data_IF_945170227777
#
_entry.id   IF_945170227777
#
_cell.length_a   1.000
_cell.length_b   1.000
_cell.length_c   1.000
_cell.angle_alpha   90.00
_cell.angle_beta   90.00
_cell.angle_gamma   90.00
#
_symmetry.space_group_name_H-M   'P 1'
#
loop_
_entity.id
_entity.type
_entity.pdbx_description
1 polymer ?
#
# COMPACT_ATOMS: atom_id res chain seq x y z
N UNK A 1 -8.28 48.44 57.51
CA UNK A 1 -6.99 48.42 56.79
C UNK A 1 -6.77 47.15 56.33
N UNK A 2 -6.42 47.50 54.76
CA UNK A 2 -6.44 46.01 53.64
C UNK A 2 -7.00 45.26 53.37
N UNK A 3 -8.06 44.77 52.49
CA UNK A 3 -8.33 44.04 51.27
C UNK A 3 -7.37 43.69 50.37
N UNK A 4 -7.05 42.26 50.34
CA UNK A 4 -6.05 41.49 49.36
C UNK A 4 -6.65 39.98 49.02
N UNK A 5 -7.91 39.91 48.57
CA UNK A 5 -7.80 39.05 47.19
C UNK A 5 -7.13 38.26 46.95
N UNK A 6 -7.79 37.25 47.45
CA UNK A 6 -7.07 35.62 47.09
C UNK A 6 -7.08 35.20 45.60
N UNK A 7 -7.14 35.23 44.36
CA UNK A 7 -7.43 35.04 42.90
C UNK A 7 -6.45 34.44 41.97
N UNK A 8 -5.45 33.89 42.15
CA UNK A 8 -4.54 33.37 40.64
C UNK A 8 -4.42 31.68 40.78
N UNK A 9 -5.90 30.92 40.61
CA UNK A 9 -4.83 29.34 40.55
C UNK A 9 -5.08 29.17 38.95
N UNK A 10 -4.12 29.13 38.29
CA UNK A 10 -4.52 28.61 36.99
C UNK A 10 -4.66 27.50 36.61
N UNK A 11 -6.09 27.57 35.46
CA UNK A 11 -6.11 25.70 35.38
C UNK A 11 -5.57 25.88 34.08
N UNK A 12 -4.34 26.17 33.27
CA UNK A 12 -4.20 26.25 32.06
C UNK A 12 -3.52 25.00 32.09
N UNK A 13 -2.55 24.78 32.64
CA UNK A 13 -1.80 23.78 32.51
C UNK A 13 -1.95 22.42 32.62
N UNK A 14 -3.42 21.71 33.30
CA UNK A 14 -3.80 20.80 32.86
C UNK A 14 -4.45 20.23 31.46
N UNK A 15 -4.78 20.79 30.67
CA UNK A 15 -5.58 20.98 29.32
C UNK A 15 -4.85 20.64 28.44
N UNK A 16 -3.35 21.11 28.54
CA UNK A 16 -2.46 20.83 27.30
C UNK A 16 -1.58 19.67 27.34
N UNK A 17 -1.66 19.21 28.21
CA UNK A 17 -1.09 17.50 28.71
C UNK A 17 -2.63 16.69 28.26
N UNK A 18 -3.36 16.95 28.36
CA UNK A 18 -4.63 15.68 27.86
C UNK A 18 -4.49 15.81 26.62
N UNK A 19 -4.93 17.07 25.79
CA UNK A 19 -4.35 17.27 24.12
C UNK A 19 -2.85 16.33 23.60
N UNK A 20 -2.00 16.49 24.23
CA UNK A 20 -0.91 15.68 23.66
C UNK A 20 -1.22 14.04 23.85
N UNK A 21 -2.04 13.70 24.76
CA UNK A 21 -1.86 12.07 24.70
C UNK A 21 -3.17 11.67 23.97
N UNK A 22 -3.78 12.24 23.65
CA UNK A 22 -5.32 12.15 22.41
C UNK A 22 -4.71 12.09 20.97
N UNK A 23 -3.42 13.11 20.99
CA UNK A 23 -3.13 13.03 19.66
C UNK A 23 -2.00 12.12 19.32
N UNK A 24 -1.19 11.79 20.55
CA UNK A 24 -0.52 10.74 20.21
C UNK A 24 -0.80 8.95 20.34
N UNK A 25 -2.31 9.28 20.71
CA UNK A 25 -3.04 8.23 20.70
C UNK A 25 -3.82 7.58 19.41
N UNK A 26 -4.22 8.98 18.57
CA UNK A 26 -4.72 8.23 16.98
C UNK A 26 -4.06 8.14 16.26
N UNK A 27 -3.07 8.36 16.74
CA UNK A 27 -1.77 7.85 15.42
C UNK A 27 -1.40 6.15 15.68
N UNK A 28 -1.99 5.47 16.35
CA UNK A 28 -2.19 4.04 16.38
C UNK A 28 -2.70 3.16 16.05
N UNK A 29 -3.62 3.75 14.68
CA UNK A 29 -4.41 2.70 13.69
C UNK A 29 -3.19 3.04 12.80
N UNK A 30 -2.10 2.30 12.47
CA UNK A 30 -1.63 1.93 11.31
C UNK A 30 -2.18 0.66 11.22
N UNK A 31 -3.43 1.38 10.42
CA UNK A 31 -3.41 0.14 9.09
C UNK A 31 -2.51 0.03 7.77
N UNK A 32 -1.66 -0.34 7.72
CA UNK A 32 -0.78 -1.17 6.81
C UNK A 32 -1.69 -2.13 6.30
N UNK A 33 -2.52 -1.42 4.94
CA UNK A 33 -3.17 -2.03 4.69
C UNK A 33 -2.40 -2.78 3.57
N UNK A 34 -2.48 -4.36 3.58
CA UNK A 34 -1.36 -4.90 2.39
C UNK A 34 -1.68 -4.11 0.61
N UNK A 35 -0.46 -3.53 -0.19
CA UNK A 35 -0.93 -2.95 -0.92
C UNK A 35 -0.59 -3.65 -2.37
N UNK A 36 -1.18 -4.39 -3.07
CA UNK A 36 -0.59 -4.78 -4.35
C UNK A 36 0.96 -4.26 -4.98
N UNK A 37 1.65 -5.31 -4.63
CA UNK A 37 3.05 -4.70 -5.29
C UNK A 37 2.97 -5.21 -6.91
N UNK A 38 2.53 -6.14 -6.79
CA UNK A 38 2.70 -7.07 -8.38
C UNK A 38 3.55 -8.14 -8.34
N UNK A 39 4.12 -8.09 -7.24
CA UNK A 39 4.97 -9.11 -6.84
C UNK A 39 4.82 -10.24 -5.67
N UNK A 40 5.36 -11.60 -5.53
CA UNK A 40 4.87 -12.00 -4.75
C UNK A 40 6.92 -12.32 -3.80
N UNK A 41 6.22 -13.02 -2.59
CA UNK A 41 7.02 -13.15 -1.95
C UNK A 41 7.70 -14.50 -2.34
N UNK A 42 9.40 -15.10 -2.28
CA UNK A 42 9.66 -16.07 -3.11
C UNK A 42 9.32 -17.21 -2.46
N UNK A 43 9.27 -17.21 -1.49
CA UNK A 43 8.01 -18.56 -0.93
C UNK A 43 6.81 -18.69 -0.80
N UNK A 44 6.38 -17.71 -1.60
CA UNK A 44 5.00 -18.12 -2.37
C UNK A 44 4.75 -19.49 -2.57
N UNK A 45 5.38 -20.26 -3.71
CA UNK A 45 5.28 -20.97 -4.45
C UNK A 45 4.87 -22.44 -3.28
N UNK A 46 5.57 -22.50 -2.22
CA UNK A 46 5.51 -23.16 -1.29
C UNK A 46 4.22 -23.09 -0.40
N UNK A 47 4.03 -21.57 -0.03
CA UNK A 47 2.69 -21.22 0.77
C UNK A 47 1.22 -21.74 -0.46
N UNK A 48 1.27 -21.19 -1.66
CA UNK A 48 0.06 -21.75 -2.45
C UNK A 48 -0.02 -23.09 -2.59
N UNK A 49 0.61 -24.15 -2.37
CA UNK A 49 0.86 -25.91 -2.48
C UNK A 49 0.08 -26.01 -1.02
N UNK A 50 0.57 -25.50 -0.17
CA UNK A 50 -0.39 -25.67 1.41
C UNK A 50 -1.82 -24.82 1.65
N UNK A 51 -2.49 -24.74 0.36
CA UNK A 51 -3.78 -23.85 0.66
C UNK A 51 -4.10 -22.43 1.04
N UNK A 52 -2.75 -21.57 1.12
CA UNK A 52 -2.54 -20.64 1.50
C UNK A 52 -3.73 -19.13 0.91
N UNK A 53 -3.69 -19.21 -0.14
CA UNK A 53 -4.67 -18.60 -1.21
C UNK A 53 -6.36 -18.76 -0.70
N UNK A 54 -6.42 -19.99 -0.36
CA UNK A 54 -7.99 -19.89 0.11
C UNK A 54 -7.73 -20.37 1.97
N UNK A 55 -6.63 -19.80 2.73
CA UNK A 55 -7.15 -19.96 4.20
C UNK A 55 -7.54 -19.05 4.97
N UNK A 56 -8.49 -18.80 5.71
CA UNK A 56 -8.96 -17.34 5.96
C UNK A 56 -9.11 -17.21 7.26
N UNK A 57 -7.47 -17.92 7.78
CA UNK A 57 -6.78 -17.82 9.01
C UNK A 57 -5.72 -16.49 8.56
N UNK A 58 -5.37 -16.66 7.79
CA UNK A 58 -4.58 -15.35 7.12
C UNK A 58 -6.15 -14.35 6.23
N UNK A 59 -5.89 -13.17 7.10
CA UNK A 59 -6.67 -11.96 6.17
C UNK A 59 -6.17 -11.34 4.47
N UNK A 60 -7.44 -11.52 4.00
CA UNK A 60 -7.40 -10.85 2.85
C UNK A 60 -5.97 -10.12 2.41
N UNK A 61 -5.24 -9.38 3.15
CA UNK A 61 -4.45 -8.43 3.17
C UNK A 61 -3.18 -9.06 3.47
N UNK A 62 -2.99 -10.17 4.23
CA UNK A 62 -1.70 -11.11 4.32
C UNK A 62 -1.38 -11.79 3.58
N UNK A 63 -2.74 -12.01 2.55
CA UNK A 63 -2.40 -13.01 1.16
C UNK A 63 -2.29 -12.22 0.38
N UNK A 64 -2.58 -10.82 0.29
CA UNK A 64 -1.97 -9.79 -0.79
C UNK A 64 -0.43 -9.45 -1.09
N UNK A 65 -0.21 -9.25 0.53
CA UNK A 65 1.32 -8.61 0.77
C UNK A 65 2.22 -9.86 0.09
N UNK A 66 2.17 -11.12 0.38
CA UNK A 66 2.62 -11.78 0.47
C UNK A 66 2.37 -13.23 -0.53
N UNK A 67 1.31 -13.12 -1.49
CA UNK A 67 1.20 -13.78 -2.27
C UNK A 67 -0.29 -13.17 -3.12
N UNK A 68 -0.03 -12.40 -3.62
CA UNK A 68 -1.13 -11.33 -3.68
C UNK A 68 -1.32 -11.74 -5.43
N UNK A 69 -0.56 -12.03 -6.51
CA UNK A 69 -0.44 -12.19 -7.83
C UNK A 69 -0.74 -13.80 -7.87
N UNK A 70 0.17 -15.03 -7.26
CA UNK A 70 -0.33 -16.07 -7.70
C UNK A 70 -1.37 -16.79 -6.71
N UNK A 71 -2.37 -15.65 -5.84
CA UNK A 71 -3.20 -15.82 -5.09
C UNK A 71 -4.93 -15.55 -6.12
N UNK A 72 -4.00 -14.72 -7.47
CA UNK A 72 -5.29 -13.50 -8.44
C UNK A 72 -5.50 -13.04 -7.55
N UNK A 73 -5.13 -12.27 -6.04
CA UNK A 73 -6.09 -10.92 -5.58
C UNK A 73 -5.33 -9.48 -6.31
N UNK A 74 -3.97 -9.78 -6.73
CA UNK A 74 -3.16 -8.49 -7.35
C UNK A 74 -2.99 -8.53 -8.99
N UNK A 75 -2.62 -7.74 -9.50
CA UNK A 75 -2.25 -7.81 -10.99
C UNK A 75 -0.83 -7.62 -10.69
N UNK A 76 -0.23 -8.23 -12.00
CA UNK A 76 1.59 -8.24 -11.90
C UNK A 76 2.04 -6.22 -11.91
N UNK A 77 0.67 -5.77 -12.40
CA UNK A 77 0.86 -4.04 -12.82
C UNK A 77 1.08 -3.74 -11.23
N UNK A 78 0.87 -4.26 -10.36
CA UNK A 78 0.49 -3.74 -8.69
C UNK A 78 -1.24 -3.46 -8.58
N UNK A 79 -1.89 -3.41 -9.45
CA UNK A 79 -3.08 -3.32 -9.29
C UNK A 79 -3.77 -4.44 -8.78
N UNK A 80 -5.15 -4.42 -8.17
CA UNK A 80 -5.63 -5.25 -7.49
C UNK A 80 -6.92 -5.62 -8.22
N UNK A 81 -7.32 -6.97 -8.21
CA UNK A 81 -8.31 -7.75 -9.14
C UNK A 81 -9.54 -7.66 -8.47
N UNK A 82 -10.53 -7.83 -9.16
CA UNK A 82 -12.19 -8.47 -8.15
C UNK A 82 -12.19 -9.36 -7.30
N UNK A 83 -11.06 -10.40 -7.03
CA UNK A 83 -10.92 -11.15 -6.31
C UNK A 83 -10.32 -10.60 -4.56
N UNK A 84 -9.38 -9.84 -5.07
CA UNK A 84 -8.63 -8.72 -4.13
C UNK A 84 -9.67 -7.73 -3.48
N UNK A 85 -10.70 -7.19 -4.06
CA UNK A 85 -11.74 -5.93 -3.36
C UNK A 85 -11.67 -5.21 -4.61
N UNK A 86 -11.73 -5.54 -6.00
CA UNK A 86 -12.09 -4.75 -7.04
C UNK A 86 -11.46 -3.47 -7.02
N UNK A 87 -12.12 -2.22 -8.54
CA UNK A 87 -11.61 -0.74 -8.08
C UNK A 87 -11.43 -0.19 -7.00
N UNK A 88 -12.03 -1.06 -5.84
CA UNK A 88 -11.63 -0.12 -4.25
C UNK A 88 -10.34 -0.63 -3.67
N UNK A 89 -9.36 0.17 -4.97
CA UNK A 89 -8.02 0.50 -4.17
C UNK A 89 -8.06 1.03 -3.03
N UNK A 90 -7.52 0.33 -1.64
CA UNK A 90 -7.92 0.80 -0.94
C UNK A 90 -6.75 1.39 -0.63
N UNK A 91 -7.12 3.14 0.32
CA UNK A 91 -6.44 3.72 0.43
C UNK A 91 -4.91 3.78 0.77
N UNK A 92 -4.44 4.13 -0.41
CA UNK A 92 -2.82 3.80 -0.32
C UNK A 92 -1.90 4.48 0.02
N UNK A 93 -1.63 4.46 1.22
CA UNK A 93 -0.39 5.34 1.73
C UNK A 93 0.86 5.08 1.82
N UNK A 94 1.77 6.39 1.52
CA UNK A 94 3.13 6.81 1.30
C UNK A 94 3.95 6.19 2.45
N UNK A 95 4.59 4.92 2.61
CA UNK A 95 5.29 3.89 3.94
C UNK A 95 6.08 4.96 4.25
N UNK A 96 7.47 5.56 3.07
CA UNK A 96 8.25 6.94 3.16
C UNK A 96 8.00 8.49 3.40
N UNK A 97 7.85 9.26 4.80
CA UNK A 97 7.45 10.50 4.61
C UNK A 97 8.26 11.40 3.51
N UNK A 98 9.55 10.94 2.75
CA UNK A 98 10.40 11.91 1.52
C UNK A 98 9.85 11.28 0.53
N UNK A 99 8.02 11.18 0.40
CA UNK A 99 8.07 10.12 -0.78
C UNK A 99 7.58 11.22 -2.02
N UNK A 100 7.52 12.49 -1.89
CA UNK A 100 7.41 13.55 -2.79
C UNK A 100 9.09 14.19 -3.39
N UNK A 101 9.23 13.88 -2.27
CA UNK A 101 10.78 14.65 -2.70
C UNK A 101 11.87 13.06 -3.31
N UNK A 102 11.40 11.97 -3.24
CA UNK A 102 11.86 11.07 -4.37
C UNK A 102 11.30 10.74 -5.39
N UNK A 103 9.66 11.02 -5.60
CA UNK A 103 9.25 11.02 -6.67
C UNK A 103 9.63 12.23 -7.54
N UNK A 104 10.15 13.50 -7.06
CA UNK A 104 10.59 15.00 -7.97
C UNK A 104 12.32 14.11 -8.50
N UNK A 105 13.05 13.67 -7.77
CA UNK A 105 14.17 12.97 -7.94
C UNK A 105 14.37 11.61 -8.62
N UNK A 106 12.70 11.08 -9.24
CA UNK A 106 12.45 10.38 -10.25
C UNK A 106 12.37 8.65 -9.59
N UNK A 107 12.54 8.48 -8.44
CA UNK A 107 12.01 7.29 -7.94
C UNK A 107 10.93 6.78 -8.65
N UNK A 108 9.75 7.38 -9.02
CA UNK A 108 8.36 6.90 -9.44
C UNK A 108 8.71 6.01 -10.69
N UNK A 109 9.56 7.16 -11.96
CA UNK A 109 10.42 6.31 -13.38
C UNK A 109 11.11 6.18 -13.32
N UNK A 110 12.39 5.89 -12.26
CA UNK A 110 13.74 4.68 -12.47
C UNK A 110 13.05 3.28 -12.55
N UNK A 111 13.48 2.87 -13.73
CA UNK A 111 13.56 1.59 -14.61
C UNK A 111 14.38 0.41 -13.82
N UNK A 112 15.42 0.89 -12.84
CA UNK A 112 16.12 -0.43 -12.41
C UNK A 112 15.50 -0.73 -11.71
N UNK A 113 14.36 -0.06 -10.27
CA UNK A 113 13.87 -0.26 -8.94
C UNK A 113 12.39 -1.08 -9.80
N UNK A 114 12.14 -2.13 -9.04
CA UNK A 114 10.73 -2.87 -9.23
C UNK A 114 9.41 -1.90 -9.02
N UNK A 115 8.37 -2.38 -9.68
CA UNK A 115 7.16 -1.34 -9.51
C UNK A 115 6.28 -1.90 -8.18
N UNK A 116 7.17 -3.03 -7.90
CA UNK A 116 6.64 -3.09 -6.57
C UNK A 116 7.64 -2.61 -5.56
N UNK A 117 9.22 -2.48 -5.71
CA UNK A 117 9.82 -1.79 -4.50
C UNK A 117 9.09 0.30 -4.36
N UNK A 118 8.48 0.21 -5.84
CA UNK A 118 8.33 1.41 -5.74
C UNK A 118 6.91 2.04 -5.03
N UNK A 119 6.18 0.57 -5.42
CA UNK A 119 4.37 1.46 -4.75
C UNK A 119 4.83 0.57 -3.07
N UNK A 120 6.01 -0.12 -2.48
CA UNK A 120 6.10 -0.51 -1.20
C UNK A 120 6.45 0.37 -0.77
N UNK A 121 7.18 1.39 -1.21
CA UNK A 121 7.22 2.80 -0.18
C UNK A 121 7.14 3.81 -0.56
N UNK A 122 6.49 3.80 -1.79
CA UNK A 122 5.84 5.42 -1.94
C UNK A 122 4.76 5.12 -2.87
N UNK A 123 3.45 4.54 -2.50
CA UNK A 123 2.63 3.84 -3.16
C UNK A 123 1.10 5.22 -3.32
N UNK A 124 1.23 6.13 -2.45
CA UNK A 124 0.13 7.31 -3.06
C UNK A 124 0.96 8.03 -3.95
N UNK A 125 1.94 7.80 -3.91
CA UNK A 125 2.90 9.24 -4.72
C UNK A 125 3.32 8.41 -5.80
N UNK A 126 3.51 7.15 -5.75
CA UNK A 126 4.04 6.63 -7.48
C UNK A 126 3.01 6.02 -8.40
N UNK A 127 1.91 6.04 -7.42
CA UNK A 127 0.75 4.76 -8.16
C UNK A 127 0.39 5.54 -9.61
N UNK A 128 -0.03 6.65 -9.74
CA UNK A 128 0.10 7.44 -11.07
C UNK A 128 0.75 6.78 -11.70
N UNK A 129 2.04 7.50 -11.68
CA UNK A 129 3.03 6.98 -12.63
C UNK A 129 2.98 5.30 -13.05
N UNK A 130 3.57 4.65 -12.45
CA UNK A 130 3.69 3.16 -12.59
C UNK A 130 2.46 2.75 -13.14
N UNK A 131 1.31 2.99 -13.34
CA UNK A 131 -0.34 2.37 -13.61
C UNK A 131 -0.09 3.30 -15.24
N UNK A 132 0.18 4.11 -15.39
CA UNK A 132 0.01 4.84 -16.16
C UNK A 132 1.46 4.51 -17.73
N UNK A 133 2.44 4.07 -16.94
CA UNK A 133 3.51 3.18 -17.49
C UNK A 133 2.87 1.46 -17.88
N UNK A 134 1.84 0.89 -17.46
CA UNK A 134 1.23 -0.28 -17.80
C UNK A 134 0.27 0.31 -19.20
N UNK A 135 -0.03 0.76 -19.97
CA UNK A 135 -1.06 1.38 -20.56
C UNK A 135 -0.40 0.72 -21.82
N UNK A 136 1.17 1.01 -22.09
CA UNK A 136 1.80 1.16 -23.13
C UNK A 136 2.33 -0.16 -23.89
N UNK A 137 2.10 -1.00 -23.06
CA UNK A 137 3.15 -2.41 -23.12
C UNK A 137 1.92 -3.48 -24.05
N UNK A 138 0.32 -3.47 -24.46
CA UNK A 138 -0.34 -4.09 -24.77
C UNK A 138 -0.09 -3.83 -26.37
N UNK A 139 0.74 -3.42 -27.17
CA UNK A 139 1.04 -4.17 -28.47
C UNK A 139 0.94 -5.79 -28.85
N UNK A 140 -0.32 -5.98 -29.13
CA UNK A 140 -0.33 -7.29 -29.97
C UNK A 140 0.89 -7.87 -30.78
N UNK A 141 1.08 -9.09 -29.96
CA UNK A 141 1.66 -10.21 -30.94
C UNK A 141 0.78 -11.48 -30.37
N UNK A 142 0.36 -11.54 -31.50
CA UNK A 142 -0.78 -12.36 -32.31
C UNK A 142 -0.23 -13.59 -32.99
N UNK A 143 0.50 -14.43 -32.72
CA UNK A 143 1.49 -15.03 -33.18
C UNK A 143 -0.25 -16.40 -33.77
N UNK A 144 -0.49 -15.79 -34.47
CA UNK A 144 -1.23 -16.78 -35.63
C UNK A 144 -0.80 -18.25 -35.63
N UNK A 145 -0.06 -18.87 -35.24
CA UNK A 145 0.19 -20.82 -35.69
C UNK A 145 -1.40 -21.09 -36.61
N UNK A 146 -0.96 -20.94 -37.82
CA UNK A 146 -1.92 -21.68 -38.85
C UNK A 146 -1.14 -23.06 -39.04
N UNK A 147 -2.03 -24.10 -38.36
CA UNK A 147 -1.60 -25.84 -38.56
C UNK A 147 -2.30 -26.20 -39.57
N UNK A 148 -2.33 -26.03 -40.52
CA UNK A 148 -3.27 -26.97 -41.55
C UNK A 148 -2.46 -28.28 -41.94
N UNK A 149 -3.44 -29.26 -41.19
CA UNK A 149 -3.38 -30.56 -41.16
C UNK A 149 -4.39 -31.36 -42.81
N UNK A 150 -3.98 -32.14 -43.25
CA UNK A 150 -5.34 -32.74 -44.21
C UNK A 150 -5.37 -32.60 -45.57
#
# INVERSE_FOLDING_TARGET
NNIYSSKYFSPITSIMNSIYYAFFALCWIYLVRSQCTGNDDPRCAGWVSQSFCANTGYSVDVRKMYCGVACGLCNRDGTQTALGGGNSYTSCIDLNANCAAMAAGGFCTNTTLSRAAKLRQCCKTCRPTVLATSTTALSSSTTTTTTTTT
#
